data_IF_716772001349
#
_entry.id   IF_716772001349
#
_cell.length_a   1.000
_cell.length_b   1.000
_cell.length_c   1.000
_cell.angle_alpha   90.00
_cell.angle_beta   90.00
_cell.angle_gamma   90.00
#
_symmetry.space_group_name_H-M   'P 1'
#
loop_
_entity.id
_entity.type
_entity.pdbx_description
1 polymer ?
#
# COMPACT_ATOMS: atom_id res chain seq x y z
N UNK A 1 -7.78 -30.13 -11.73
CA UNK A 1 -8.78 -29.48 -11.01
C UNK A 1 -9.86 -30.23 -10.79
N UNK A 2 -10.42 -30.60 -9.36
CA UNK A 2 -11.60 -31.28 -9.02
C UNK A 2 -13.03 -30.06 -9.39
N UNK A 3 -13.78 -30.43 -10.04
CA UNK A 3 -15.55 -29.79 -10.57
C UNK A 3 -15.91 -29.17 -9.21
N UNK A 4 -15.43 -29.55 -8.03
CA UNK A 4 -15.96 -29.53 -6.88
C UNK A 4 -15.41 -28.03 -6.49
N UNK A 5 -14.49 -27.84 -6.35
CA UNK A 5 -13.21 -26.70 -6.07
C UNK A 5 -13.62 -25.96 -6.84
N UNK A 6 -13.99 -25.76 -8.31
CA UNK A 6 -14.07 -24.91 -9.55
C UNK A 6 -15.93 -24.31 -9.05
N UNK A 7 -16.43 -24.74 -8.42
CA UNK A 7 -18.19 -24.25 -8.15
C UNK A 7 -18.00 -23.53 -6.77
N UNK A 8 -17.23 -23.66 -6.36
CA UNK A 8 -16.87 -23.48 -4.55
C UNK A 8 -16.51 -21.70 -4.90
N UNK A 9 -15.42 -22.05 -5.30
CA UNK A 9 -14.81 -20.21 -6.05
C UNK A 9 -15.49 -19.35 -6.90
N UNK A 10 -16.81 -19.73 -7.63
CA UNK A 10 -17.83 -19.42 -8.14
C UNK A 10 -18.79 -18.81 -7.53
N UNK A 11 -19.28 -19.47 -6.27
CA UNK A 11 -20.06 -19.79 -4.91
C UNK A 11 -19.85 -18.78 -3.71
N UNK A 12 -18.41 -18.43 -3.90
CA UNK A 12 -18.23 -17.33 -2.79
C UNK A 12 -19.15 -16.16 -3.35
N UNK A 13 -19.70 -15.59 -2.72
CA UNK A 13 -20.02 -13.97 -2.57
C UNK A 13 -19.07 -13.29 -2.79
N UNK A 14 -18.28 -13.24 -3.88
CA UNK A 14 -17.25 -11.99 -4.19
C UNK A 14 -17.87 -10.95 -4.56
N UNK A 15 -18.83 -10.95 -5.36
CA UNK A 15 -19.63 -9.90 -5.95
C UNK A 15 -21.05 -9.57 -5.17
N UNK A 16 -21.38 -9.88 -4.44
CA UNK A 16 -22.42 -9.65 -3.64
C UNK A 16 -22.42 -8.09 -2.42
N UNK A 17 -21.29 -8.13 -2.25
CA UNK A 17 -20.62 -6.49 -1.33
C UNK A 17 -19.84 -5.87 -2.07
N UNK A 18 -20.86 -4.62 -2.85
CA UNK A 18 -19.88 -3.66 -3.43
C UNK A 18 -18.95 -3.15 -2.79
N UNK A 19 -17.64 -2.62 -3.62
CA UNK A 19 -16.20 -2.41 -3.65
C UNK A 19 -16.25 -1.79 -1.20
N UNK A 20 -16.23 -2.61 -0.83
CA UNK A 20 -16.01 -2.29 0.63
C UNK A 20 -14.99 -1.39 0.39
N UNK A 21 -13.86 -1.46 0.19
CA UNK A 21 -13.00 0.25 0.63
C UNK A 21 -13.79 1.42 0.22
N UNK A 22 -14.27 1.68 -0.68
CA UNK A 22 -15.42 2.45 -1.38
C UNK A 22 -16.62 3.00 -0.57
N UNK A 23 -16.32 1.99 0.45
CA UNK A 23 -17.39 2.27 1.58
C UNK A 23 -17.07 3.47 2.20
N UNK A 24 -18.49 4.09 2.49
CA UNK A 24 -18.41 5.71 3.40
C UNK A 24 -18.21 4.81 4.79
N UNK A 25 -17.78 5.60 5.54
CA UNK A 25 -17.93 5.85 7.00
C UNK A 25 -18.41 7.25 7.35
N UNK A 26 -19.38 7.30 7.79
CA UNK A 26 -20.62 8.10 8.29
C UNK A 26 -19.77 9.20 9.35
N UNK A 27 -18.95 8.22 10.28
CA UNK A 27 -18.54 8.69 11.54
C UNK A 27 -17.05 9.15 11.84
N UNK A 28 -16.60 9.28 10.17
CA UNK A 28 -15.40 9.18 10.22
C UNK A 28 -15.05 10.78 9.53
N UNK A 29 -14.40 11.18 10.44
CA UNK A 29 -13.80 13.19 9.99
C UNK A 29 -12.27 13.20 9.65
N UNK A 30 -12.33 14.18 9.14
CA UNK A 30 -11.12 14.83 8.93
C UNK A 30 -9.77 14.85 9.74
N UNK A 31 -10.39 14.62 10.88
CA UNK A 31 -9.50 14.79 12.34
C UNK A 31 -9.49 13.25 12.48
N UNK A 32 -9.73 12.59 11.85
CA UNK A 32 -9.33 10.72 12.02
C UNK A 32 -8.16 10.42 11.69
N UNK A 33 -7.85 11.53 9.89
CA UNK A 33 -6.41 10.72 9.49
C UNK A 33 -5.54 11.77 9.79
N UNK A 34 -4.32 11.05 9.58
CA UNK A 34 -3.44 11.66 9.62
C UNK A 34 -2.44 12.93 9.34
N UNK A 35 -2.02 14.04 9.62
CA UNK A 35 -1.80 15.40 8.57
C UNK A 35 -0.67 14.88 7.89
N UNK A 36 -0.01 14.16 8.63
CA UNK A 36 1.57 13.59 7.71
C UNK A 36 1.32 12.51 6.94
N UNK A 37 0.54 11.84 6.96
CA UNK A 37 0.30 11.05 6.23
C UNK A 37 -0.72 11.62 4.86
N UNK A 38 -1.02 12.66 5.23
CA UNK A 38 -1.46 13.80 3.44
C UNK A 38 -1.17 14.32 3.27
N UNK A 39 0.06 15.03 3.53
CA UNK A 39 1.41 15.53 3.58
C UNK A 39 2.29 14.71 2.05
N UNK A 40 2.70 13.66 2.88
CA UNK A 40 3.35 12.67 2.24
C UNK A 40 2.45 11.76 0.95
N UNK A 41 0.86 11.82 0.97
CA UNK A 41 0.15 11.49 -0.11
C UNK A 41 0.50 12.60 -1.06
N UNK A 42 0.36 14.12 -0.88
CA UNK A 42 0.27 15.23 -1.49
C UNK A 42 1.89 15.32 -2.37
N UNK A 43 2.94 14.51 -2.05
CA UNK A 43 4.33 14.79 -2.46
C UNK A 43 4.34 13.31 -3.29
N UNK A 44 3.86 12.23 -3.04
CA UNK A 44 4.15 11.18 -3.84
C UNK A 44 2.78 11.16 -4.67
N UNK A 45 1.53 11.99 -5.13
CA UNK A 45 1.25 12.53 -6.15
C UNK A 45 1.16 13.37 -6.83
N UNK A 46 2.34 14.20 -6.34
CA UNK A 46 3.10 15.11 -7.27
C UNK A 46 3.73 14.73 -7.51
N UNK A 47 4.92 13.96 -7.54
CA UNK A 47 5.86 13.38 -8.11
C UNK A 47 5.45 12.10 -9.67
N UNK A 48 3.70 11.63 -9.10
CA UNK A 48 3.65 10.78 -9.89
C UNK A 48 2.75 11.88 -11.49
N UNK A 49 2.58 12.99 -10.50
CA UNK A 49 1.46 13.73 -11.64
C UNK A 49 2.23 15.58 -11.37
N UNK A 50 3.54 14.74 -12.23
CA UNK A 50 4.56 16.22 -12.60
C UNK A 50 3.66 17.58 -13.39
N UNK A 51 2.82 17.58 -14.42
CA UNK A 51 2.25 18.12 -14.99
C UNK A 51 1.03 19.48 -13.89
N UNK A 52 0.70 18.69 -12.87
CA UNK A 52 -0.32 19.19 -11.92
C UNK A 52 0.19 19.49 -10.48
N UNK A 53 0.99 19.58 -10.25
CA UNK A 53 2.53 19.46 -8.86
C UNK A 53 1.82 20.86 -8.50
N UNK A 54 1.52 21.87 -9.61
CA UNK A 54 1.56 23.55 -9.04
C UNK A 54 -0.16 23.64 -8.65
N UNK A 55 -0.92 22.77 -9.12
CA UNK A 55 -2.24 22.45 -8.91
C UNK A 55 -2.25 22.23 -7.56
N UNK A 56 -1.63 21.06 -6.81
CA UNK A 56 -1.87 20.19 -6.18
C UNK A 56 -1.43 21.17 -4.71
N UNK A 57 -0.51 21.88 -5.00
CA UNK A 57 0.08 22.46 -4.12
C UNK A 57 -1.62 23.50 -3.81
N UNK A 58 -2.06 24.00 -4.56
CA UNK A 58 -2.94 25.19 -3.91
C UNK A 58 -4.33 24.51 -4.24
N UNK A 59 -4.46 22.98 -3.68
CA UNK A 59 -5.82 22.00 -3.44
C UNK A 59 -5.87 22.34 -1.35
N UNK A 60 -6.94 22.41 -1.03
CA UNK A 60 -7.28 22.23 0.00
C UNK A 60 -7.21 20.57 0.76
N UNK A 61 -7.06 20.27 1.38
CA UNK A 61 -6.76 18.75 2.30
C UNK A 61 -8.21 18.08 1.80
N UNK A 62 -9.81 18.55 1.68
CA UNK A 62 -10.57 17.91 0.95
C UNK A 62 -10.87 17.59 -0.19
N UNK A 63 -10.93 19.04 -0.92
CA UNK A 63 -10.10 18.77 -2.49
C UNK A 63 -9.22 17.69 -3.00
N UNK A 64 -8.05 17.58 -2.20
CA UNK A 64 -6.56 16.86 -2.66
C UNK A 64 -7.52 15.09 -2.71
N UNK A 65 -8.07 14.90 -1.40
CA UNK A 65 -8.66 13.80 -1.17
C UNK A 65 -9.89 13.32 -2.23
N UNK A 66 -10.36 14.61 -2.38
CA UNK A 66 -11.64 13.95 -3.29
C UNK A 66 -11.08 14.03 -4.95
N UNK A 67 -10.58 14.57 -5.07
CA UNK A 67 -9.64 14.72 -6.93
C UNK A 67 -8.23 12.87 -6.60
N UNK A 68 -8.07 13.16 -5.62
CA UNK A 68 -7.56 11.34 -5.12
C UNK A 68 -7.78 10.44 -5.26
N UNK A 69 -9.49 10.28 -5.67
CA UNK A 69 -10.53 9.47 -5.30
C UNK A 69 -10.32 8.61 -4.06
N UNK A 70 -9.52 9.37 -3.18
CA UNK A 70 -9.69 8.59 -1.22
C UNK A 70 -11.08 8.94 -0.71
N UNK A 71 -11.24 10.14 -0.81
CA UNK A 71 -12.82 10.03 -0.17
C UNK A 71 -13.90 10.51 -1.62
N UNK A 72 -15.50 10.30 -1.13
CA UNK A 72 -16.23 10.61 -2.02
C UNK A 72 -17.26 11.53 -1.44
N UNK A 73 -17.19 12.55 -2.27
CA UNK A 73 -17.99 14.01 -1.69
C UNK A 73 -18.08 14.84 -0.79
N UNK A 74 -16.82 14.48 -0.05
CA UNK A 74 -16.15 14.79 1.10
C UNK A 74 -16.30 13.79 2.39
N UNK A 75 -16.86 12.87 2.03
CA UNK A 75 -17.26 11.38 3.31
C UNK A 75 -16.08 10.38 3.09
N UNK A 76 -14.97 10.44 4.22
CA UNK A 76 -14.09 9.36 4.45
C UNK A 76 -14.38 7.85 4.17
N UNK A 77 -13.90 7.26 3.25
CA UNK A 77 -14.14 6.20 3.14
C UNK A 77 -12.52 4.81 3.81
N UNK A 78 -13.27 3.69 3.91
CA UNK A 78 -12.75 2.90 4.17
C UNK A 78 -11.32 2.61 3.78
N UNK A 79 -10.64 2.99 2.45
CA UNK A 79 -9.73 3.14 1.78
C UNK A 79 -9.00 4.60 2.18
N UNK A 80 -9.64 5.56 2.45
CA UNK A 80 -9.12 6.65 3.01
C UNK A 80 -8.40 6.34 5.01
N UNK A 81 -9.33 5.63 5.38
CA UNK A 81 -8.69 4.97 6.85
C UNK A 81 -7.76 4.48 6.72
N UNK A 82 -7.56 3.46 5.81
CA UNK A 82 -6.37 2.19 5.40
C UNK A 82 -5.52 3.38 4.94
N UNK A 83 -5.02 4.29 3.82
CA UNK A 83 -4.03 4.71 3.80
C UNK A 83 -3.74 5.78 4.36
N UNK A 84 -4.67 6.46 4.78
CA UNK A 84 -3.93 8.19 5.75
C UNK A 84 -4.86 7.95 7.23
N UNK A 85 -5.55 7.24 7.64
CA UNK A 85 -5.96 7.17 9.06
C UNK A 85 -4.99 6.93 9.99
N UNK A 86 -5.23 7.43 11.28
CA UNK A 86 -4.33 7.35 12.17
C UNK A 86 -4.53 5.99 13.15
N UNK A 87 -3.44 5.34 14.08
CA UNK A 87 -3.53 3.97 14.28
C UNK A 87 -4.76 4.22 15.37
N UNK A 88 -5.58 5.24 15.56
CA UNK A 88 -6.68 5.33 16.83
C UNK A 88 -7.71 4.68 15.98
N UNK A 89 -7.78 5.54 14.39
CA UNK A 89 -8.63 5.24 13.15
C UNK A 89 -9.17 3.63 13.23
N UNK A 90 -8.51 3.40 13.49
CA UNK A 90 -8.63 1.27 13.56
C UNK A 90 -9.69 0.91 13.62
N UNK A 91 -10.57 1.25 14.50
CA UNK A 91 -11.52 0.82 15.28
C UNK A 91 -13.14 0.77 14.41
N UNK A 92 -12.58 1.81 13.29
CA UNK A 92 -13.86 2.46 12.23
C UNK A 92 -13.88 1.08 11.25
N UNK A 93 -12.55 0.28 10.66
CA UNK A 93 -12.56 -1.18 10.09
C UNK A 93 -13.05 -2.11 10.63
N UNK A 94 -13.26 -2.00 11.89
CA UNK A 94 -13.77 -3.18 12.62
C UNK A 94 -15.43 -3.64 11.72
N UNK A 95 -15.30 -5.39 11.40
CA UNK A 95 -14.43 -6.05 11.79
C UNK A 95 -12.85 -6.71 10.88
N UNK A 96 -12.90 -5.86 10.09
CA UNK A 96 -11.81 -5.83 8.79
C UNK A 96 -10.46 -5.50 10.19
N UNK A 97 -9.68 -6.00 9.59
CA UNK A 97 -7.58 -5.58 9.95
C UNK A 97 -6.83 -5.54 8.90
N UNK A 98 -6.10 -4.30 8.97
CA UNK A 98 -5.28 -3.85 8.23
C UNK A 98 -4.34 -3.92 8.86
N UNK A 99 -3.19 -4.81 8.31
CA UNK A 99 -1.79 -5.14 8.99
C UNK A 99 -0.90 -5.82 8.21
N UNK A 100 0.14 -5.01 7.80
CA UNK A 100 0.94 -5.29 6.87
C UNK A 100 2.34 -6.33 8.08
N UNK A 101 2.27 -7.40 7.43
CA UNK A 101 3.09 -8.58 8.24
C UNK A 101 4.51 -9.13 7.90
N UNK A 102 5.12 -8.28 8.14
CA UNK A 102 6.95 -8.95 7.25
C UNK A 102 7.62 -9.50 7.86
N UNK A 103 8.02 -10.70 7.33
CA UNK A 103 8.62 -12.01 7.79
C UNK A 103 10.31 -11.86 6.79
N UNK A 104 11.29 -11.67 7.70
CA UNK A 104 12.67 -12.09 7.45
C UNK A 104 12.49 -13.44 7.80
N UNK A 105 12.75 -14.56 6.34
CA UNK A 105 13.21 -16.15 6.51
C UNK A 105 14.70 -16.18 6.07
N UNK A 106 15.18 -17.08 6.70
CA UNK A 106 16.95 -17.80 6.56
C UNK A 106 16.38 -18.98 5.16
N UNK A 107 18.05 -19.10 4.75
CA UNK A 107 17.82 -20.28 4.21
C UNK A 107 17.62 -21.71 4.79
N UNK A 108 17.53 -21.74 5.99
CA UNK A 108 16.87 -22.81 6.86
C UNK A 108 15.60 -22.72 7.81
N UNK A 109 14.48 -21.51 7.40
CA UNK A 109 13.06 -21.65 7.57
C UNK A 109 13.41 -20.99 9.32
N UNK A 110 14.65 -20.40 9.66
CA UNK A 110 14.57 -19.83 10.90
C UNK A 110 13.68 -18.42 10.76
N UNK A 111 12.85 -18.00 11.23
CA UNK A 111 12.51 -16.40 11.34
C UNK A 111 13.48 -15.52 11.85
N UNK A 112 14.11 -14.82 10.96
CA UNK A 112 15.11 -14.01 11.67
C UNK A 112 14.53 -12.93 12.49
N UNK A 113 13.50 -11.94 11.34
CA UNK A 113 13.01 -10.93 11.93
C UNK A 113 11.24 -11.06 11.73
N UNK A 114 10.69 -10.07 11.79
CA UNK A 114 9.24 -10.05 12.30
C UNK A 114 8.34 -8.98 12.71
N UNK A 115 8.18 -8.08 11.93
CA UNK A 115 7.49 -6.89 11.94
C UNK A 115 6.02 -6.95 11.75
N UNK A 116 5.13 -6.24 12.18
CA UNK A 116 3.94 -5.85 12.03
C UNK A 116 3.46 -4.14 11.95
N UNK A 117 3.24 -4.17 10.70
CA UNK A 117 2.92 -2.64 10.34
C UNK A 117 1.37 -2.46 10.01
N UNK A 118 1.37 -1.09 11.30
CA UNK A 118 0.03 -0.55 11.52
C UNK A 118 -0.25 0.43 10.43
N UNK A 119 -2.22 1.09 10.48
CA UNK A 119 -2.66 2.36 9.93
C UNK A 119 -1.70 3.26 10.24
N UNK A 120 -0.88 4.15 9.24
CA UNK A 120 -1.12 4.42 8.35
C UNK A 120 -0.34 3.72 6.79
N UNK A 121 -0.96 2.45 6.30
CA UNK A 121 -0.11 2.20 5.17
C UNK A 121 0.51 3.27 4.46
N UNK A 122 0.13 4.46 3.88
CA UNK A 122 1.55 5.15 2.93
C UNK A 122 2.60 5.03 3.85
N UNK A 123 3.00 5.19 5.38
CA UNK A 123 4.38 5.48 6.34
C UNK A 123 4.65 4.01 5.90
N UNK A 124 3.69 2.92 6.41
CA UNK A 124 4.15 1.59 6.07
C UNK A 124 4.81 1.12 5.24
N UNK A 125 4.45 1.44 4.46
CA UNK A 125 4.92 0.94 3.15
C UNK A 125 5.89 1.49 2.61
N UNK A 126 6.20 3.51 2.88
CA UNK A 126 7.65 3.66 2.54
C UNK A 126 8.66 3.34 3.48
N UNK A 127 8.32 2.93 4.66
CA UNK A 127 9.65 2.12 5.78
C UNK A 127 9.98 0.45 5.34
N UNK A 128 9.18 -0.10 4.79
CA UNK A 128 8.92 -1.42 4.02
C UNK A 128 10.16 -1.38 3.14
N UNK A 129 9.60 -0.73 2.17
CA UNK A 129 10.30 -0.51 0.94
C UNK A 129 12.02 0.29 1.18
N UNK A 130 12.18 1.00 1.93
CA UNK A 130 13.43 1.87 2.57
C UNK A 130 14.12 1.03 3.22
N UNK A 131 14.02 0.23 4.81
CA UNK A 131 14.40 -0.76 5.47
C UNK A 131 14.77 -2.13 5.26
N UNK A 132 13.52 -2.29 4.70
CA UNK A 132 13.69 -3.80 5.17
C UNK A 132 13.28 -4.66 3.94
N UNK A 133 13.68 -4.10 2.77
CA UNK A 133 13.19 -4.90 1.37
C UNK A 133 14.88 -4.25 0.71
N UNK A 134 15.88 -5.16 1.08
CA UNK A 134 17.06 -5.33 0.52
C UNK A 134 17.44 -5.82 -1.14
N UNK A 135 17.31 -4.35 -1.74
CA UNK A 135 17.67 -4.76 -2.96
C UNK A 135 19.11 -4.77 -2.96
N UNK A 136 19.79 -6.02 -2.71
CA UNK A 136 21.45 -6.25 -3.00
C UNK A 136 21.69 -5.65 -4.13
N UNK A 137 22.43 -4.81 -4.65
CA UNK A 137 23.34 -4.84 -5.88
C UNK A 137 23.46 -6.32 -6.63
N UNK A 138 23.35 -6.72 -7.71
CA UNK A 138 24.08 -7.70 -8.23
C UNK A 138 25.15 -7.26 -9.24
N UNK A 139 26.48 -7.52 -8.67
CA UNK A 139 27.04 -7.32 -10.39
C UNK A 139 27.67 -8.20 -10.82
N UNK A 140 27.44 -8.10 -11.81
CA UNK A 140 27.88 -9.27 -13.18
C UNK A 140 28.94 -8.83 -14.08
N UNK A 141 29.91 -9.59 -14.58
CA UNK A 141 30.85 -9.29 -15.58
C UNK A 141 30.50 -9.90 -16.70
N UNK A 142 30.01 -9.24 -17.29
CA UNK A 142 29.67 -9.91 -19.03
C UNK A 142 31.11 -10.44 -19.47
N UNK A 143 31.36 -11.27 -20.19
CA UNK A 143 32.41 -12.01 -21.06
C UNK A 143 33.04 -10.73 -22.40
N UNK A 144 33.68 -10.24 -22.18
CA UNK A 144 34.18 -9.10 -22.80
C UNK A 144 34.28 -7.99 -22.12
N UNK A 145 33.85 -7.13 -20.87
CA UNK A 145 34.17 -5.87 -20.30
C UNK A 145 34.50 -6.18 -19.22
N UNK A 146 35.54 -5.01 -18.96
CA UNK A 146 36.88 -5.36 -17.81
C UNK A 146 36.12 -4.71 -16.71
N UNK A 147 35.10 -4.48 -16.80
CA UNK A 147 34.83 -3.06 -15.78
C UNK A 147 33.50 -3.74 -14.93
N UNK A 148 33.19 -4.22 -14.10
CA UNK A 148 31.41 -4.61 -13.12
C UNK A 148 30.97 -3.49 -13.17
N UNK A 149 29.56 -4.21 -14.12
CA UNK A 149 28.25 -3.32 -13.93
C UNK A 149 27.59 -3.48 -13.01
N UNK A 150 27.36 -2.53 -12.04
CA UNK A 150 26.48 -2.42 -10.92
C UNK A 150 24.63 -2.22 -11.08
N UNK A 151 24.16 -3.34 -11.07
CA UNK A 151 22.62 -3.01 -11.53
C UNK A 151 22.00 -3.78 -9.86
N UNK A 152 20.93 -2.53 -9.63
CA UNK A 152 19.97 -3.46 -8.78
C UNK A 152 19.26 -4.79 -8.83
N UNK A 153 18.81 -5.61 -8.14
CA UNK A 153 18.91 -7.48 -8.34
C UNK A 153 17.40 -6.77 -8.68
N UNK A 154 16.30 -6.25 -8.37
CA UNK A 154 14.97 -5.41 -8.76
C UNK A 154 14.89 -4.15 -9.25
N UNK A 155 14.36 -3.88 -10.03
CA UNK A 155 14.11 -2.48 -10.00
C UNK A 155 12.95 -2.13 -8.36
N UNK A 156 12.99 -0.95 -7.77
CA UNK A 156 12.14 -0.50 -7.02
C UNK A 156 10.80 0.03 -7.41
N UNK A 157 10.55 -0.13 -8.18
CA UNK A 157 8.96 0.23 -9.31
C UNK A 157 8.32 -0.89 -8.96
N UNK A 158 9.38 -2.43 -9.57
CA UNK A 158 8.39 -4.03 -9.60
C UNK A 158 8.35 -4.32 -8.27
N UNK A 159 9.04 -4.10 -6.73
CA UNK A 159 9.35 -4.09 -5.90
C UNK A 159 7.83 -3.79 -5.10
N UNK A 160 7.04 -2.57 -5.55
CA UNK A 160 6.24 -2.01 -5.14
C UNK A 160 4.61 -2.53 -5.16
N UNK A 161 4.74 -3.14 -6.28
CA UNK A 161 3.54 -4.22 -6.88
C UNK A 161 3.42 -5.20 -5.99
N UNK A 162 3.82 -6.35 -5.82
CA UNK A 162 3.58 -7.54 -4.76
C UNK A 162 3.28 -6.86 -3.36
N UNK A 163 3.51 -5.34 -2.48
CA UNK A 163 3.81 -4.91 -1.53
C UNK A 163 1.83 -4.65 -1.54
N UNK A 164 1.20 -4.24 -2.33
CA UNK A 164 0.02 -3.86 -2.69
C UNK A 164 -0.37 -4.69 -3.34
N UNK A 165 -0.30 -5.67 -3.73
CA UNK A 165 -1.37 -6.81 -3.90
C UNK A 165 -0.81 -8.60 -3.55
N UNK A 166 -0.56 -8.57 -2.47
CA UNK A 166 -0.61 -9.45 -1.76
C UNK A 166 -1.77 -9.25 -0.70
N UNK A 167 -3.12 -9.50 -1.51
CA UNK A 167 -4.23 -9.93 -0.56
C UNK A 167 -4.78 -10.90 -0.80
N UNK A 168 -4.17 -11.81 -2.39
CA UNK A 168 -4.95 -12.95 -2.76
C UNK A 168 -3.60 -14.12 -3.09
N UNK A 169 -3.87 -15.29 -2.78
CA UNK A 169 -3.90 -16.42 -2.30
C UNK A 169 -2.19 -16.59 -1.09
N UNK A 170 -2.73 -16.85 -0.32
CA UNK A 170 -2.11 -18.12 0.35
C UNK A 170 -3.75 -18.88 1.03
#
# INVERSE_FOLDING_TARGET
MTSEREQRILSEPSAAFGDWSANIIEDATIDDLDPEAIRMAREKYAERHEKRAKEIESWDDVTFLNKAKITRAGKITNAAIILLGREESEHFLSPAVCIIRWKLLTKDDKNKDFRNFHIPMIKAVDEITKEYIRNNNYTYTVSGNIFPENMKRYDMFTLREPIFLDGSYV
#
